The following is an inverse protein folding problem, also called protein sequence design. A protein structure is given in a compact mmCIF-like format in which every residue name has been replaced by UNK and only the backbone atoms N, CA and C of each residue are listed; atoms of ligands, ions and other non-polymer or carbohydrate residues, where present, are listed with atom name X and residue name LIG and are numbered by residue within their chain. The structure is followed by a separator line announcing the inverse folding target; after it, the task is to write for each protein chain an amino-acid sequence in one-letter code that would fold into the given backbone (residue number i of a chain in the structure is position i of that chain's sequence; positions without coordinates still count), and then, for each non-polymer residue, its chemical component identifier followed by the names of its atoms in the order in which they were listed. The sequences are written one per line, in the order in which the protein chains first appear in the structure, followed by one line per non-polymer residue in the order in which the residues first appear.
data_IF_966401173480
#
_entry.id   IF_966401173480
#
_cell.length_a   1.000
_cell.length_b   1.000
_cell.length_c   1.000
_cell.angle_alpha   90.00
_cell.angle_beta   90.00
_cell.angle_gamma   90.00
#
_symmetry.space_group_name_H-M   'P 1'
#
loop_
_entity.id
_entity.type
_entity.pdbx_description
1 polymer ?
#
# COMPACT_ATOMS: atom_id res chain seq x y z
N UNK A 1 -5.66 -28.88 3.45
CA UNK A 1 -5.58 -28.55 4.81
C UNK A 1 -6.98 -27.71 5.33
N UNK A 2 -6.73 -27.55 6.65
CA UNK A 2 -7.86 -26.95 7.37
C UNK A 2 -7.79 -25.07 7.04
N UNK A 3 -8.68 -24.29 7.16
CA UNK A 3 -8.14 -23.34 6.97
C UNK A 3 -7.64 -22.53 7.92
N UNK A 4 -7.64 -23.60 9.57
CA UNK A 4 -6.43 -22.60 10.46
C UNK A 4 -5.06 -23.17 10.02
N UNK A 5 -4.81 -24.05 9.37
CA UNK A 5 -3.19 -24.48 8.43
C UNK A 5 -3.07 -23.40 7.89
N UNK A 6 -4.30 -23.70 6.61
CA UNK A 6 -4.35 -22.18 5.62
C UNK A 6 -3.76 -20.74 6.07
N UNK A 7 -4.27 -20.44 7.36
CA UNK A 7 -3.82 -18.80 7.81
C UNK A 7 -2.67 -19.16 7.95
N UNK A 8 -2.09 -20.20 8.84
CA UNK A 8 -0.48 -20.17 9.20
C UNK A 8 0.33 -20.20 8.46
N UNK A 9 0.02 -21.29 7.06
CA UNK A 9 1.07 -21.30 6.18
C UNK A 9 1.23 -20.71 5.03
N UNK A 10 -0.08 -19.36 5.02
CA UNK A 10 -0.51 -18.13 3.80
C UNK A 10 0.03 -16.56 4.93
N UNK A 11 0.18 -16.88 5.98
CA UNK A 11 0.26 -15.76 7.29
C UNK A 11 -0.58 -14.55 6.72
N UNK A 12 -1.61 -15.31 6.60
CA UNK A 12 -3.30 -14.17 6.37
C UNK A 12 -4.45 -15.05 7.28
N UNK A 13 -4.53 -13.88 7.91
CA UNK A 13 -6.48 -13.81 8.75
C UNK A 13 -7.17 -15.17 8.38
N UNK A 14 -7.68 -15.81 9.18
CA UNK A 14 -8.99 -16.86 8.72
C UNK A 14 -10.07 -15.42 8.58
N UNK A 15 -10.77 -14.38 8.77
CA UNK A 15 -11.49 -13.71 8.40
C UNK A 15 -10.99 -13.12 6.76
N UNK A 16 -10.03 -12.67 6.59
CA UNK A 16 -9.38 -12.39 5.56
C UNK A 16 -9.29 -13.44 4.51
N UNK A 17 -9.12 -14.40 4.69
CA UNK A 17 -9.20 -16.11 3.49
C UNK A 17 -10.79 -15.85 3.16
N UNK A 18 -12.13 -15.85 4.59
CA UNK A 18 -12.89 -15.57 4.38
C UNK A 18 -13.86 -14.82 3.44
N UNK A 19 -13.05 -13.70 3.55
CA UNK A 19 -13.42 -12.15 2.83
C UNK A 19 -12.94 -12.40 1.53
N UNK A 20 -12.31 -13.00 1.00
CA UNK A 20 -11.55 -13.52 -0.70
C UNK A 20 -12.33 -14.45 -1.01
N UNK A 21 -12.90 -15.18 -0.07
CA UNK A 21 -13.67 -16.08 -0.49
C UNK A 21 -14.66 -15.84 -1.32
N UNK A 22 -15.38 -15.01 -0.55
CA UNK A 22 -16.82 -14.43 -0.92
C UNK A 22 -16.36 -13.35 -2.20
N UNK A 23 -15.42 -12.62 -1.99
CA UNK A 23 -14.87 -11.65 -3.15
C UNK A 23 -14.70 -12.92 -4.61
N UNK A 24 -15.09 -13.65 -4.42
CA UNK A 24 -14.13 -14.60 -5.81
C UNK A 24 -12.85 -14.46 -5.96
N UNK A 25 -12.22 -13.61 -4.75
CA UNK A 25 -10.34 -13.97 -5.55
C UNK A 25 -9.95 -15.34 -5.10
N UNK A 26 -10.44 -16.15 -4.33
CA UNK A 26 -10.11 -17.65 -4.18
C UNK A 26 -10.70 -18.39 -4.78
N UNK A 27 -10.46 -19.52 -5.27
CA UNK A 27 -11.49 -20.59 -5.34
C UNK A 27 -12.34 -21.28 -4.60
N UNK A 28 -13.37 -22.00 -4.71
CA UNK A 28 -14.57 -22.44 -3.40
C UNK A 28 -13.61 -23.45 -3.53
N UNK A 29 -13.52 -23.56 -1.56
CA UNK A 29 -12.82 -24.79 -1.03
C UNK A 29 -13.80 -26.30 -1.24
N UNK A 30 -12.85 -27.46 -1.87
CA UNK A 30 -13.55 -28.31 -1.65
C UNK A 30 -13.99 -28.97 -0.52
N UNK A 31 -15.09 -29.45 -0.52
CA UNK A 31 -16.00 -30.47 1.37
C UNK A 31 -15.81 -31.35 1.55
N UNK A 32 -15.37 -31.92 2.61
CA UNK A 32 -15.34 -33.29 3.00
C UNK A 32 -17.20 -33.63 3.24
N UNK A 33 -17.51 -35.19 3.31
CA UNK A 33 -18.43 -35.72 3.37
C UNK A 33 -19.24 -35.08 4.93
N UNK A 34 -18.66 -34.49 5.92
CA UNK A 34 -18.86 -33.78 6.58
C UNK A 34 -19.02 -32.23 6.44
N UNK A 35 -18.87 -31.80 5.41
CA UNK A 35 -18.86 -30.86 5.27
C UNK A 35 -18.56 -29.26 5.75
N UNK A 36 -16.81 -30.41 6.33
CA UNK A 36 -15.72 -29.33 6.41
C UNK A 36 -14.67 -29.08 5.11
N UNK A 37 -14.91 -27.59 4.94
CA UNK A 37 -13.80 -26.97 3.48
C UNK A 37 -12.57 -27.23 4.22
N UNK A 38 -11.85 -28.14 2.63
CA UNK A 38 -10.23 -28.71 2.61
C UNK A 38 -10.01 -27.69 1.63
N UNK A 39 -8.70 -26.78 1.58
CA UNK A 39 -7.95 -26.08 0.31
C UNK A 39 -6.86 -26.73 0.53
N UNK A 40 -6.01 -26.40 -0.92
CA UNK A 40 -4.86 -27.03 -1.38
C UNK A 40 -3.53 -26.43 -1.09
N UNK A 41 -2.65 -26.67 -1.27
CA UNK A 41 -1.14 -26.02 -1.41
C UNK A 41 -1.42 -24.51 -2.43
N UNK A 42 -2.36 -24.50 -3.66
CA UNK A 42 -2.59 -23.95 -5.05
C UNK A 42 -3.53 -22.65 -4.04
N UNK A 43 -4.06 -22.66 -3.00
CA UNK A 43 -4.95 -21.74 -1.90
C UNK A 43 -3.54 -20.95 -1.53
N UNK A 44 -3.02 -21.70 -0.86
CA UNK A 44 -1.47 -20.86 0.08
C UNK A 44 -0.92 -19.80 -0.81
N UNK A 45 -1.10 -20.17 -1.89
CA UNK A 45 -0.11 -19.44 -3.65
C UNK A 45 -0.56 -18.50 -3.57
N UNK A 46 -1.85 -18.61 -3.97
CA UNK A 46 -2.87 -17.46 -4.24
C UNK A 46 -2.92 -16.59 -3.29
N UNK A 47 -3.10 -17.17 -2.25
CA UNK A 47 -3.54 -15.96 -0.76
C UNK A 47 -1.63 -15.30 -0.78
N UNK A 48 -0.79 -16.20 -0.67
CA UNK A 48 1.02 -15.38 -1.06
C UNK A 48 0.75 -14.43 -2.00
N UNK A 49 0.40 -14.16 -3.87
CA UNK A 49 0.39 -13.48 -4.60
C UNK A 49 -0.64 -12.52 -4.37
N UNK A 50 -1.62 -12.55 -3.87
CA UNK A 50 -2.68 -11.60 -3.26
C UNK A 50 -2.39 -10.54 -2.31
N UNK A 51 -1.39 -11.34 -1.26
CA UNK A 51 -0.92 -10.36 -0.04
C UNK A 51 0.29 -9.56 -1.07
N UNK A 52 1.20 -10.08 -1.61
CA UNK A 52 2.36 -9.47 -2.35
C UNK A 52 1.78 -8.22 -2.75
N UNK A 53 0.55 -8.42 -3.86
CA UNK A 53 0.15 -7.36 -4.59
C UNK A 53 -0.62 -5.99 -3.36
N UNK A 54 -1.33 -6.47 -2.70
CA UNK A 54 -1.86 -5.61 -1.75
C UNK A 54 -0.36 -5.26 -0.69
N UNK A 55 0.63 -5.70 -0.79
CA UNK A 55 1.98 -5.18 -0.22
C UNK A 55 2.45 -4.10 -1.00
N UNK A 56 2.22 -4.16 -2.16
CA UNK A 56 2.79 -2.88 -3.26
C UNK A 56 1.55 -1.73 -3.90
N UNK A 57 0.30 -1.92 -2.45
CA UNK A 57 -0.74 -0.75 -2.59
C UNK A 57 -1.93 -0.86 -3.54
N UNK A 58 -1.69 -2.23 -4.23
CA UNK A 58 -2.64 -2.39 -5.01
C UNK A 58 -4.03 -2.89 -4.40
N UNK A 59 -5.77 -2.37 -5.65
CA UNK A 59 -6.71 -2.30 -5.27
C UNK A 59 -7.22 -4.07 -4.69
N UNK A 60 -7.99 -4.46 -5.15
CA UNK A 60 -8.26 -5.54 -4.89
C UNK A 60 -9.30 -6.18 -6.44
N UNK A 61 -9.66 -4.94 -7.04
CA UNK A 61 -9.84 -4.92 -8.55
C UNK A 61 -9.06 -4.85 -9.51
N UNK A 62 -7.62 -4.12 -9.50
CA UNK A 62 -6.56 -4.43 -9.84
C UNK A 62 -6.07 -6.27 -9.78
N UNK A 63 -6.26 -6.72 -8.20
CA UNK A 63 -5.24 -7.94 -7.98
C UNK A 63 -6.77 -8.83 -8.69
N UNK A 64 -7.82 -8.74 -8.87
CA UNK A 64 -8.80 -9.44 -10.05
C UNK A 64 -8.23 -9.53 -11.73
N UNK A 65 -7.89 -8.38 -11.88
CA UNK A 65 -7.19 -8.44 -13.51
C UNK A 65 -6.15 -9.47 -13.64
N UNK A 66 -5.33 -9.13 -12.40
CA UNK A 66 -4.07 -9.61 -12.64
C UNK A 66 -4.07 -11.34 -11.87
N UNK A 67 -4.95 -12.16 -11.39
CA UNK A 67 -5.18 -13.34 -11.24
C UNK A 67 -6.24 -13.86 -12.20
N UNK A 68 -7.27 -13.13 -13.04
CA UNK A 68 -7.90 -13.70 -14.13
C UNK A 68 -6.61 -14.36 -15.29
N UNK A 69 -5.46 -12.96 -15.20
CA UNK A 69 -4.30 -13.65 -16.49
C UNK A 69 -3.89 -14.57 -16.26
N UNK A 70 -3.38 -14.62 -14.42
CA UNK A 70 -2.53 -15.53 -13.65
C UNK A 70 -3.41 -17.26 -14.19
N UNK A 71 -4.87 -17.15 -14.52
CA UNK A 71 -5.67 -18.54 -14.36
C UNK A 71 -5.83 -18.57 -15.91
N UNK A 72 -5.51 -17.47 -16.99
CA UNK A 72 -5.73 -17.73 -18.06
C UNK A 72 -4.37 -16.79 -18.66
N UNK A 73 -3.24 -17.70 -18.85
CA UNK A 73 -2.17 -17.16 -19.42
C UNK A 73 -1.81 -16.52 -20.92
N UNK A 74 -3.06 -16.98 -21.71
CA UNK A 74 -2.87 -17.29 -23.50
C UNK A 74 -4.20 -15.82 -23.21
N UNK A 75 -4.64 -15.15 -23.19
CA UNK A 75 -5.37 -13.76 -22.60
C UNK A 75 -4.11 -12.74 -23.18
N UNK A 76 -5.25 -11.67 -23.71
CA UNK A 76 -4.20 -10.76 -24.07
C UNK A 76 -3.29 -9.97 -22.99
N UNK A 77 -2.32 -9.64 -22.75
CA UNK A 77 -1.80 -8.99 -22.07
C UNK A 77 -1.50 -7.50 -21.82
N UNK A 78 -2.51 -6.76 -23.30
CA UNK A 78 -2.83 -5.53 -22.95
C UNK A 78 -3.05 -4.62 -21.83
N UNK A 79 -4.58 -5.74 -21.12
CA UNK A 79 -5.13 -5.26 -20.18
C UNK A 79 -4.06 -4.86 -18.65
N UNK A 80 -3.51 -6.15 -18.79
CA UNK A 80 -2.52 -6.44 -17.90
C UNK A 80 -1.50 -5.35 -17.60
N UNK A 81 -0.61 -5.03 -19.12
CA UNK A 81 0.52 -4.21 -19.37
C UNK A 81 0.10 -2.27 -18.78
N UNK A 82 -1.46 -2.02 -19.05
CA UNK A 82 -1.94 -0.73 -18.86
C UNK A 82 -2.19 -0.24 -17.69
N UNK A 83 -2.83 -1.70 -16.75
CA UNK A 83 -2.86 -1.75 -15.54
C UNK A 83 -1.74 -1.65 -14.36
N UNK A 84 -0.22 -2.15 -15.27
CA UNK A 84 0.65 -2.09 -14.62
C UNK A 84 0.99 -0.86 -14.71
N UNK A 85 1.33 -0.43 -15.92
CA UNK A 85 1.78 1.40 -16.11
C UNK A 85 0.78 2.43 -15.44
N UNK A 86 -0.38 1.88 -15.43
CA UNK A 86 -1.25 3.29 -14.33
C UNK A 86 -0.80 2.86 -13.06
N UNK A 87 -1.16 1.84 -12.41
CA UNK A 87 -0.26 1.47 -10.89
C UNK A 87 0.99 2.29 -10.94
N UNK A 88 2.15 2.02 -11.50
CA UNK A 88 3.16 2.37 -11.45
C UNK A 88 3.09 3.84 -11.30
N UNK A 89 2.51 4.73 -12.14
CA UNK A 89 2.00 5.98 -12.04
C UNK A 89 1.41 6.50 -10.98
N UNK A 90 0.61 5.92 -10.42
CA UNK A 90 -0.15 6.36 -9.39
C UNK A 90 1.37 6.50 -7.86
N UNK A 91 1.55 4.82 -7.63
CA UNK A 91 2.70 5.01 -6.76
C UNK A 91 4.27 5.93 -6.96
N UNK A 92 4.31 6.68 -8.51
CA UNK A 92 5.42 7.49 -8.67
C UNK A 92 4.96 8.66 -7.92
N UNK A 93 3.54 9.20 -8.20
CA UNK A 93 2.87 10.39 -7.84
C UNK A 93 3.12 10.24 -6.21
N UNK A 94 2.62 9.39 -5.62
CA UNK A 94 2.70 9.00 -4.28
C UNK A 94 3.92 8.99 -3.34
N UNK A 95 5.09 8.65 -4.24
CA UNK A 95 6.07 9.09 -4.25
C UNK A 95 6.31 10.12 -3.94
N UNK A 96 6.50 11.09 -4.78
CA UNK A 96 6.84 12.72 -5.05
C UNK A 96 6.03 13.47 -3.73
N UNK A 97 4.88 13.05 -3.57
CA UNK A 97 4.06 13.23 -2.44
C UNK A 97 4.95 12.97 -1.11
N UNK A 98 5.02 12.01 -1.06
CA UNK A 98 5.52 12.08 0.39
C UNK A 98 7.43 12.45 0.70
N UNK A 99 7.70 12.88 -0.67
CA UNK A 99 9.00 13.31 -0.39
C UNK A 99 8.94 15.05 -0.14
N UNK A 100 7.89 15.31 -0.74
CA UNK A 100 7.64 16.76 -0.19
C UNK A 100 7.57 17.00 1.33
N UNK A 101 6.51 16.22 1.70
CA UNK A 101 6.58 15.88 2.87
C UNK A 101 7.65 15.53 4.01
N UNK A 102 8.22 14.54 3.61
CA UNK A 102 9.44 14.64 4.08
C UNK A 102 10.42 15.93 4.30
N UNK A 103 10.69 16.36 3.01
CA UNK A 103 11.82 17.52 3.14
C UNK A 103 10.62 18.60 3.75
N UNK A 104 9.71 19.06 3.52
CA UNK A 104 9.05 19.85 4.81
C UNK A 104 8.96 20.23 6.04
N UNK A 105 9.41 18.42 6.57
CA UNK A 105 9.51 18.19 8.10
C UNK A 105 10.88 18.38 7.87
N UNK A 106 12.05 18.06 7.27
CA UNK A 106 13.75 18.37 7.34
C UNK A 106 13.95 19.78 7.71
N UNK A 107 13.09 20.70 6.77
CA UNK A 107 12.89 22.24 6.71
C UNK A 107 12.49 23.16 8.02
N UNK A 108 11.54 22.18 8.73
CA UNK A 108 11.24 22.93 10.09
C UNK A 108 12.04 22.27 11.39
N UNK A 109 12.68 21.26 11.16
CA UNK A 109 13.42 20.67 12.18
C UNK A 109 15.17 21.46 12.35
N UNK A 110 15.67 21.75 10.56
CA UNK A 110 16.33 22.41 10.78
C UNK A 110 16.29 23.97 11.39
N UNK A 111 15.16 24.55 10.90
CA UNK A 111 14.74 25.87 11.63
C UNK A 111 14.69 26.04 12.86
N UNK A 112 13.63 24.80 13.56
CA UNK A 112 14.42 24.61 14.96
C UNK A 112 15.69 24.93 15.55
N UNK A 113 16.33 23.76 14.99
CA UNK A 113 17.78 24.09 15.38
C UNK A 113 18.45 25.45 15.03
N UNK A 114 18.42 25.88 14.14
CA UNK A 114 18.20 27.40 13.93
C UNK A 114 18.10 28.38 15.00
N UNK A 115 16.94 28.41 15.35
CA UNK A 115 16.43 28.87 16.73
C UNK A 115 16.81 29.01 17.94
N UNK A 116 17.14 27.43 18.15
CA UNK A 116 17.56 27.32 19.29
C UNK A 116 19.03 28.25 19.28
N UNK A 117 19.98 27.93 18.58
CA UNK A 117 21.07 28.49 18.52
C UNK A 117 21.09 29.90 18.22
N UNK A 118 20.05 31.18 17.90
CA UNK A 118 19.68 32.16 17.93
C UNK A 118 19.33 32.48 19.46
N UNK A 119 18.28 31.79 19.42
CA UNK A 119 17.91 31.99 21.25
C UNK A 119 19.26 32.58 21.92
N UNK A 120 20.41 31.44 21.96
CA UNK A 120 21.53 31.38 22.68
C UNK A 120 22.33 32.98 22.67
N UNK A 121 21.82 33.55 21.38
CA UNK A 121 22.93 34.64 20.90
C UNK A 121 21.35 35.34 21.79
N UNK A 122 20.25 35.61 22.12
CA UNK A 122 19.26 36.55 22.15
C UNK A 122 19.01 37.28 21.55
N UNK A 123 18.54 36.30 20.55
CA UNK A 123 17.55 36.86 19.32
C UNK A 123 16.56 36.08 19.40
N UNK A 124 14.87 36.63 18.84
CA UNK A 124 13.94 36.18 18.75
C UNK A 124 13.80 34.79 18.26
N UNK A 125 13.52 33.71 18.67
CA UNK A 125 13.59 32.39 18.03
C UNK A 125 12.26 32.18 17.37
N UNK A 126 11.39 32.52 18.21
CA UNK A 126 9.62 32.26 17.76
C UNK A 126 9.34 32.55 15.85
N UNK A 127 10.07 33.41 15.41
CA UNK A 127 9.91 34.14 14.37
C UNK A 127 10.06 33.41 13.56
N UNK A 128 11.64 32.52 13.50
CA UNK A 128 11.85 31.63 12.56
C UNK A 128 11.58 30.12 11.97
N UNK A 129 11.06 29.67 13.35
CA UNK A 129 10.52 28.53 13.18
C UNK A 129 8.45 28.79 12.46
N UNK A 130 8.08 29.81 13.26
CA UNK A 130 6.84 29.57 12.58
C UNK A 130 6.92 30.44 11.07
N UNK A 131 7.74 31.24 10.66
CA UNK A 131 8.02 31.56 9.15
C UNK A 131 8.46 30.36 8.49
N UNK A 132 9.12 29.00 9.09
CA UNK A 132 9.71 27.63 7.99
C UNK A 132 8.48 27.10 8.17
N UNK A 133 7.39 26.45 9.30
CA UNK A 133 6.42 26.03 9.58
C UNK A 133 4.91 26.76 8.55
N UNK A 134 5.27 27.67 8.20
CA UNK A 134 4.25 28.94 7.07
C UNK A 134 5.02 28.09 5.61
N UNK A 135 6.17 28.51 5.19
CA UNK A 135 6.57 28.11 4.31
C UNK A 135 6.40 26.21 3.64
N UNK A 136 6.42 25.15 4.65
CA UNK A 136 6.08 24.80 4.88
C UNK A 136 4.71 23.84 4.73
N UNK A 137 3.80 24.64 5.20
CA UNK A 137 2.36 24.33 4.56
C UNK A 137 2.21 24.96 3.52
N UNK A 138 2.57 25.65 2.76
CA UNK A 138 2.64 26.44 1.20
C UNK A 138 2.65 25.06 0.64
N UNK A 139 4.38 24.56 0.64
CA UNK A 139 4.92 23.79 -0.10
C UNK A 139 3.94 22.89 -0.12
N UNK A 140 3.29 21.69 0.92
CA UNK A 140 2.82 21.35 1.07
C UNK A 140 1.38 21.29 0.02
N UNK A 141 0.69 22.58 0.30
CA UNK A 141 -0.87 22.81 -0.31
C UNK A 141 -0.35 23.11 -1.71
N UNK A 142 1.08 23.21 -2.11
CA UNK A 142 0.92 23.82 -3.64
C UNK A 142 1.34 21.92 -4.43
N UNK A 143 2.07 21.11 -3.97
CA UNK A 143 2.27 19.54 -4.19
C UNK A 143 0.75 19.07 -4.41
N UNK A 144 -0.41 19.61 -3.55
CA UNK A 144 -1.76 18.61 -3.57
C UNK A 144 -2.29 19.22 -4.28
N UNK A 145 -2.41 20.36 -5.19
CA UNK A 145 -3.33 21.07 -6.03
C UNK A 145 -2.92 21.32 -7.64
N UNK A 146 -1.60 20.24 -7.55
CA UNK A 146 -0.76 20.06 -8.90
C UNK A 146 -1.11 18.33 -9.21
#
# INVERSE_FOLDING_TARGET
MRIGELAQTSGTPIETIRFYEREGLLPAAARTEGNYRIYTPQHADRLGFIRQCRSLDMTLDEVRVLLRFKDQPLADCGEVNSLLDEHIGHVAHRIRELQVIAAARRGVERAAVAAEVEAARGVEAAAIVEAAEHAAVEALRRAVLT
#
